data_IF_815110592477
#
_entry.id   IF_815110592477
#
_cell.length_a   1.000
_cell.length_b   1.000
_cell.length_c   1.000
_cell.angle_alpha   90.00
_cell.angle_beta   90.00
_cell.angle_gamma   90.00
#
_symmetry.space_group_name_H-M   'P 1'
#
loop_
_entity.id
_entity.type
_entity.pdbx_description
1 polymer ?
#
# COMPACT_ATOMS: atom_id res chain seq x y z
N UNK A 1 37.85 27.77 30.35
CA UNK A 1 37.46 26.29 29.82
C UNK A 1 37.59 25.65 30.94
N UNK A 2 36.97 24.59 30.70
CA UNK A 2 37.59 23.86 32.22
C UNK A 2 37.56 22.19 31.15
N UNK A 3 39.21 21.92 31.54
CA UNK A 3 39.59 20.96 30.64
C UNK A 3 39.25 19.35 31.09
N UNK A 4 38.47 18.70 29.98
CA UNK A 4 37.82 17.45 30.28
C UNK A 4 38.61 16.55 30.67
N UNK A 5 38.57 15.92 31.97
CA UNK A 5 39.62 14.78 32.79
C UNK A 5 40.03 14.14 31.51
N UNK A 6 41.30 13.35 31.72
CA UNK A 6 41.42 12.35 30.96
C UNK A 6 40.50 11.16 30.92
N UNK A 7 39.84 11.31 31.80
CA UNK A 7 39.21 10.05 32.10
C UNK A 7 37.59 10.41 31.74
N UNK A 8 37.37 11.64 31.49
CA UNK A 8 36.41 11.49 30.95
C UNK A 8 36.22 11.31 29.39
N UNK A 9 37.51 11.74 28.83
CA UNK A 9 37.91 11.73 27.23
C UNK A 9 38.06 10.70 26.89
N UNK A 10 38.61 9.67 27.85
CA UNK A 10 38.40 8.36 27.38
C UNK A 10 36.60 7.39 27.20
N UNK A 11 36.34 7.85 28.19
CA UNK A 11 34.71 7.36 28.62
C UNK A 11 34.34 7.99 27.37
N UNK A 12 33.98 9.27 26.94
CA UNK A 12 33.33 9.64 25.62
C UNK A 12 34.02 8.78 24.50
N UNK A 13 35.45 8.00 24.38
CA UNK A 13 35.83 7.67 23.38
C UNK A 13 34.89 5.83 23.33
N UNK A 14 34.88 4.98 24.34
CA UNK A 14 35.08 3.66 24.69
C UNK A 14 33.47 3.90 24.76
N UNK A 15 32.61 4.35 25.33
CA UNK A 15 31.28 4.48 24.80
C UNK A 15 30.95 4.08 23.67
N UNK A 16 30.68 3.01 23.17
CA UNK A 16 29.93 2.21 22.07
C UNK A 16 28.40 3.43 22.19
N UNK A 17 28.26 4.74 21.71
CA UNK A 17 27.27 5.85 22.33
C UNK A 17 26.14 5.32 22.04
N UNK A 18 25.39 5.10 23.35
CA UNK A 18 23.83 5.38 23.10
C UNK A 18 23.71 6.85 22.27
N UNK A 19 22.52 6.96 21.85
CA UNK A 19 22.32 7.75 21.43
C UNK A 19 21.77 9.00 21.77
N UNK A 20 23.00 10.63 21.96
CA UNK A 20 22.94 11.58 22.58
C UNK A 20 21.94 12.58 22.03
N UNK A 21 20.86 12.74 22.52
CA UNK A 21 19.32 13.34 22.39
C UNK A 21 19.33 14.91 22.47
N UNK A 22 19.31 15.49 21.39
CA UNK A 22 18.49 16.85 21.13
C UNK A 22 17.66 17.69 22.29
N UNK A 23 17.77 19.06 21.93
CA UNK A 23 16.52 19.93 22.97
C UNK A 23 15.21 19.75 22.89
N UNK A 24 15.28 19.15 21.40
CA UNK A 24 13.55 18.77 20.33
C UNK A 24 12.98 17.60 21.29
N UNK A 25 14.34 16.76 21.64
CA UNK A 25 13.97 15.52 22.35
C UNK A 25 14.50 14.27 20.87
N UNK A 26 15.19 14.75 19.83
CA UNK A 26 15.66 14.34 18.57
C UNK A 26 16.65 13.40 19.17
N UNK A 27 16.61 12.04 18.97
CA UNK A 27 18.04 11.15 18.87
C UNK A 27 18.89 11.57 16.96
N UNK A 28 20.43 11.79 18.21
CA UNK A 28 21.77 11.91 17.38
C UNK A 28 22.47 10.82 16.90
N UNK A 29 22.20 10.00 16.16
CA UNK A 29 22.64 8.89 15.28
C UNK A 29 24.33 9.43 15.19
N UNK A 30 24.93 8.04 16.10
CA UNK A 30 26.10 8.04 16.83
C UNK A 30 26.96 7.96 15.93
N UNK A 31 26.60 7.55 14.44
CA UNK A 31 27.79 7.25 13.37
C UNK A 31 27.88 8.49 12.65
N UNK A 32 27.00 9.80 12.84
CA UNK A 32 27.24 10.94 12.35
C UNK A 32 28.94 11.61 12.61
N UNK A 33 29.87 11.44 12.19
CA UNK A 33 31.10 11.79 12.37
C UNK A 33 31.08 13.00 13.19
N UNK A 34 31.71 13.06 14.31
CA UNK A 34 32.10 14.15 15.56
C UNK A 34 32.24 15.54 14.87
N UNK A 35 32.73 15.78 14.35
CA UNK A 35 32.81 17.32 13.38
C UNK A 35 31.57 17.53 12.83
N UNK A 36 30.83 17.14 12.33
CA UNK A 36 29.70 17.76 11.68
C UNK A 36 28.86 17.77 13.02
N UNK A 37 28.14 16.71 13.69
CA UNK A 37 27.84 16.74 15.28
C UNK A 37 27.99 17.85 16.27
N UNK A 38 29.48 18.55 16.16
CA UNK A 38 29.93 19.11 17.27
C UNK A 38 29.10 20.74 16.71
N UNK A 39 28.47 21.06 17.43
CA UNK A 39 28.18 22.91 17.59
C UNK A 39 29.36 23.43 17.71
N UNK A 40 29.63 24.36 16.71
CA UNK A 40 30.59 25.82 16.74
C UNK A 40 30.56 26.43 17.82
N UNK A 41 31.59 27.16 18.32
CA UNK A 41 31.39 27.68 19.99
C UNK A 41 30.40 29.29 18.96
N UNK A 42 30.51 29.58 17.97
CA UNK A 42 29.26 30.91 17.80
C UNK A 42 27.70 30.68 17.48
N UNK A 43 27.13 29.06 18.07
CA UNK A 43 25.73 28.54 18.20
C UNK A 43 25.44 28.68 19.49
N UNK A 44 26.18 28.97 20.57
CA UNK A 44 26.44 29.25 21.73
C UNK A 44 24.82 28.05 22.43
N UNK A 45 24.82 26.44 21.98
CA UNK A 45 24.21 25.89 22.58
C UNK A 45 25.28 25.06 23.62
N UNK A 46 24.22 24.41 24.50
CA UNK A 46 24.96 23.89 26.15
C UNK A 46 24.54 22.88 25.81
N UNK A 47 23.64 22.07 24.75
CA UNK A 47 23.35 20.85 24.16
C UNK A 47 23.78 20.24 23.22
N UNK A 48 24.18 19.11 22.73
CA UNK A 48 24.73 18.44 21.10
C UNK A 48 23.52 18.78 20.27
N UNK A 49 23.50 19.53 19.68
CA UNK A 49 22.21 19.41 18.50
C UNK A 49 22.67 19.77 17.20
N UNK A 50 21.33 19.09 16.08
CA UNK A 50 22.29 19.41 14.65
C UNK A 50 21.55 20.40 13.75
N UNK A 51 21.06 22.00 14.48
CA UNK A 51 20.22 22.76 13.94
C UNK A 51 21.16 23.52 13.36
N UNK A 52 22.70 23.71 13.67
CA UNK A 52 23.90 24.21 12.59
C UNK A 52 23.73 23.63 11.44
N UNK A 53 23.47 22.32 11.17
CA UNK A 53 23.38 22.03 10.09
C UNK A 53 21.78 21.55 8.79
N UNK A 54 21.24 22.42 9.44
CA UNK A 54 19.86 22.82 9.07
C UNK A 54 19.98 23.95 8.35
N UNK A 55 19.32 24.34 7.19
CA UNK A 55 19.47 25.54 6.09
C UNK A 55 18.55 26.83 7.14
N UNK A 56 19.97 27.81 7.36
CA UNK A 56 19.38 28.68 8.39
C UNK A 56 18.76 29.90 7.35
N UNK A 57 18.35 29.66 5.47
CA UNK A 57 18.05 30.64 4.87
C UNK A 57 16.27 29.95 4.57
N UNK A 58 15.49 30.49 5.52
CA UNK A 58 13.72 30.47 4.92
C UNK A 58 14.03 30.30 3.67
N UNK A 59 13.58 29.37 2.71
CA UNK A 59 13.01 29.37 1.57
C UNK A 59 11.98 30.13 1.53
N UNK A 60 12.43 31.07 0.72
CA UNK A 60 11.31 32.33 -0.14
C UNK A 60 10.54 31.30 -0.71
N UNK A 61 9.09 31.56 -0.22
CA UNK A 61 7.66 30.54 -1.20
C UNK A 61 7.79 31.20 -2.52
N UNK A 62 8.65 30.53 -3.58
CA UNK A 62 8.78 31.38 -4.88
C UNK A 62 7.11 30.57 -5.76
N UNK A 63 5.93 30.62 -5.36
CA UNK A 63 4.79 30.54 -5.41
C UNK A 63 3.70 32.08 -5.73
N UNK A 64 3.84 32.60 -6.05
CA UNK A 64 3.42 34.30 -6.38
C UNK A 64 4.13 34.49 -8.22
N UNK A 65 3.59 34.16 -8.77
CA UNK A 65 3.64 34.45 -10.62
C UNK A 65 3.01 36.12 -10.38
N UNK A 66 3.73 37.27 -10.31
CA UNK A 66 3.27 38.72 -10.55
C UNK A 66 4.06 38.99 -11.61
N UNK A 67 4.77 38.43 -12.86
CA UNK A 67 4.58 39.57 -13.94
C UNK A 67 3.17 39.89 -14.57
N UNK A 68 2.73 41.37 -13.94
CA UNK A 68 1.81 42.06 -14.22
C UNK A 68 1.27 42.45 -15.70
N UNK A 69 1.75 42.29 -16.58
CA UNK A 69 1.08 42.53 -18.27
C UNK A 69 -0.03 42.94 -18.03
N UNK A 70 0.08 44.40 -18.14
CA UNK A 70 -1.36 45.30 -18.74
C UNK A 70 -1.36 46.55 -19.22
N UNK A 71 -1.71 47.18 -20.15
CA UNK A 71 -1.50 48.40 -20.32
C UNK A 71 -2.18 49.66 -19.57
N UNK A 72 -1.49 50.19 -18.94
CA UNK A 72 -1.75 51.79 -18.35
C UNK A 72 -3.16 52.89 -18.94
N UNK A 73 -3.87 52.77 -18.38
CA UNK A 73 -4.11 54.30 -18.99
C UNK A 73 -3.40 55.30 -18.09
N UNK A 74 -3.48 56.46 -19.41
CA UNK A 74 -2.00 57.27 -19.24
C UNK A 74 -1.78 58.07 -17.98
N UNK A 75 -2.77 58.12 -16.94
CA UNK A 75 -2.75 59.03 -15.86
C UNK A 75 -2.29 59.05 -14.71
N UNK A 76 -1.53 58.11 -14.25
CA UNK A 76 -0.58 58.19 -13.20
C UNK A 76 0.20 57.13 -13.27
N UNK A 77 1.52 57.59 -12.94
CA UNK A 77 3.05 56.62 -13.19
C UNK A 77 3.07 56.11 -11.80
N UNK A 78 2.49 54.93 -11.80
CA UNK A 78 2.44 54.02 -11.28
C UNK A 78 3.84 52.93 -10.93
N UNK A 79 4.78 52.91 -10.33
CA UNK A 79 5.97 52.81 -9.94
C UNK A 79 6.29 51.18 -10.80
N UNK A 80 7.26 50.82 -10.86
CA UNK A 80 7.53 49.57 -12.09
C UNK A 80 7.87 48.49 -10.41
N UNK A 81 6.95 47.56 -10.50
CA UNK A 81 7.35 46.67 -9.18
C UNK A 81 8.33 45.67 -10.07
N UNK A 82 9.82 45.62 -9.61
CA UNK A 82 10.68 44.35 -10.47
C UNK A 82 10.75 43.11 -9.06
N UNK A 83 10.42 41.97 -9.45
CA UNK A 83 10.12 40.75 -9.25
C UNK A 83 11.88 40.11 -9.27
N UNK A 84 12.83 40.44 -8.53
CA UNK A 84 14.17 40.20 -8.93
C UNK A 84 14.90 38.94 -8.43
N UNK A 85 14.37 38.06 -7.56
CA UNK A 85 14.74 36.86 -6.98
C UNK A 85 13.49 35.78 -7.81
N UNK A 86 14.08 35.24 -8.64
CA UNK A 86 13.78 33.97 -9.51
C UNK A 86 14.82 32.83 -9.17
N UNK A 87 14.71 31.55 -9.28
CA UNK A 87 15.52 30.15 -9.66
C UNK A 87 15.46 30.50 -10.90
N UNK A 88 16.54 29.32 -11.26
CA UNK A 88 16.90 29.52 -12.70
C UNK A 88 15.57 28.41 -13.73
N UNK A 89 15.10 27.41 -12.72
CA UNK A 89 13.56 27.17 -13.72
C UNK A 89 12.59 28.65 -13.35
N UNK A 90 12.40 29.02 -12.52
CA UNK A 90 11.72 30.51 -12.69
C UNK A 90 11.66 31.30 -13.50
N UNK A 91 13.18 31.40 -14.23
CA UNK A 91 13.44 32.53 -15.22
C UNK A 91 13.20 31.95 -16.42
N UNK A 92 13.40 30.54 -16.53
CA UNK A 92 13.19 30.03 -17.84
C UNK A 92 11.96 29.44 -17.98
N UNK A 93 11.21 29.66 -16.91
CA UNK A 93 9.64 28.91 -17.18
C UNK A 93 9.06 29.52 -18.19
N UNK A 94 8.42 28.57 -19.52
CA UNK A 94 7.82 28.97 -20.38
C UNK A 94 6.75 29.58 -20.50
N UNK A 95 5.55 29.12 -19.18
CA UNK A 95 4.91 28.99 -18.62
C UNK A 95 4.66 30.47 -17.60
N UNK A 96 5.46 31.31 -17.14
CA UNK A 96 5.69 32.07 -16.50
C UNK A 96 5.01 33.58 -17.02
N UNK A 97 3.82 34.06 -16.11
CA UNK A 97 2.28 34.80 -16.73
C UNK A 97 1.28 34.26 -17.49
N UNK A 98 1.37 32.82 -17.58
CA UNK A 98 -0.01 32.10 -18.16
C UNK A 98 -1.46 31.96 -16.78
N UNK A 99 -2.61 32.78 -17.67
CA UNK A 99 -3.37 33.07 -17.34
C UNK A 99 -4.52 31.52 -17.15
N UNK A 100 -4.72 31.00 -16.17
CA UNK A 100 -5.42 29.61 -15.88
C UNK A 100 -6.66 29.70 -16.92
N UNK A 101 -7.47 31.03 -16.37
CA UNK A 101 -8.46 31.14 -17.60
C UNK A 101 -8.51 31.55 -19.20
N UNK A 102 -7.80 31.44 -19.51
CA UNK A 102 -6.63 30.89 -20.87
C UNK A 102 -7.31 29.26 -21.13
N UNK A 103 -6.85 28.42 -20.43
CA UNK A 103 -6.93 27.21 -20.64
C UNK A 103 -8.45 26.88 -21.24
N UNK A 104 -9.35 27.29 -20.30
CA UNK A 104 -11.00 27.18 -20.16
C UNK A 104 -11.39 27.86 -21.76
N UNK A 105 -10.88 29.09 -21.74
CA UNK A 105 -11.98 29.49 -23.08
C UNK A 105 -11.09 29.24 -24.31
N UNK A 106 -10.02 28.92 -24.82
CA UNK A 106 -9.14 28.13 -25.95
C UNK A 106 -9.31 26.87 -25.89
N UNK A 107 -8.96 25.63 -24.94
CA UNK A 107 -8.80 24.61 -25.27
C UNK A 107 -9.94 24.11 -24.79
N UNK A 108 -10.18 23.82 -24.13
CA UNK A 108 -11.89 23.32 -23.52
C UNK A 108 -12.79 23.50 -24.52
N UNK A 109 -13.08 24.82 -25.06
CA UNK A 109 -13.97 25.16 -26.26
C UNK A 109 -13.73 24.13 -27.43
N UNK A 110 -12.31 24.25 -27.67
CA UNK A 110 -11.90 23.69 -28.82
C UNK A 110 -12.26 21.94 -29.10
N UNK A 111 -11.98 21.54 -27.87
CA UNK A 111 -12.24 20.01 -27.39
C UNK A 111 -13.91 20.15 -27.10
N UNK A 112 -14.68 20.77 -26.47
CA UNK A 112 -16.02 20.58 -26.86
C UNK A 112 -16.76 20.65 -28.49
N UNK A 113 -16.27 21.47 -29.13
CA UNK A 113 -16.42 21.44 -30.62
C UNK A 113 -16.53 20.25 -30.98
N UNK A 114 -14.90 19.97 -31.10
CA UNK A 114 -14.72 18.28 -31.25
C UNK A 114 -15.38 17.06 -31.27
N UNK A 115 -15.61 17.29 -29.87
CA UNK A 115 -16.57 16.00 -29.32
C UNK A 115 -18.28 16.20 -29.89
N UNK A 116 -18.69 17.31 -30.24
CA UNK A 116 -19.60 17.74 -30.80
C UNK A 116 -20.13 17.55 -32.12
N UNK A 117 -18.97 17.33 -32.98
CA UNK A 117 -18.59 16.73 -34.31
C UNK A 117 -18.42 15.01 -34.23
N UNK A 118 -17.81 14.93 -33.50
CA UNK A 118 -17.94 13.51 -33.21
C UNK A 118 -19.09 12.71 -33.18
N UNK A 119 -19.50 13.00 -32.12
CA UNK A 119 -21.27 12.95 -31.56
C UNK A 119 -22.27 12.90 -32.83
N UNK A 120 -21.94 14.13 -33.40
CA UNK A 120 -22.64 14.09 -34.55
C UNK A 120 -22.40 13.40 -36.06
N UNK A 121 -21.09 12.89 -36.06
CA UNK A 121 -20.66 12.07 -37.07
C UNK A 121 -20.94 10.36 -36.60
N UNK A 122 -21.30 9.94 -35.19
CA UNK A 122 -21.89 8.86 -34.82
C UNK A 122 -23.01 8.47 -35.12
N UNK A 123 -24.08 10.12 -34.74
CA UNK A 123 -25.19 10.04 -35.07
C UNK A 123 -25.68 9.44 -36.81
N UNK A 124 -25.02 10.01 -37.29
CA UNK A 124 -25.07 10.07 -38.90
C UNK A 124 -24.36 8.29 -39.28
N UNK A 125 -23.61 7.77 -38.91
CA UNK A 125 -23.18 6.88 -39.38
C UNK A 125 -24.51 6.13 -38.87
N UNK A 126 -24.78 6.08 -37.33
CA UNK A 126 -26.21 5.11 -36.98
C UNK A 126 -27.28 5.61 -37.78
N UNK A 127 -27.48 6.66 -38.19
CA UNK A 127 -28.79 6.86 -39.53
C UNK A 127 -28.64 5.94 -41.11
N UNK A 128 -27.42 6.53 -41.48
CA UNK A 128 -26.67 5.55 -42.69
C UNK A 128 -27.01 4.27 -42.58
N UNK A 129 -27.25 3.48 -40.95
CA UNK A 129 -27.00 1.88 -41.20
C UNK A 129 -28.54 1.81 -40.98
N UNK A 130 -29.77 2.95 -40.28
CA UNK A 130 -30.92 2.20 -40.60
C UNK A 130 -31.34 2.32 -41.53
N UNK A 131 -30.86 3.44 -42.30
CA UNK A 131 -31.02 3.98 -44.14
C UNK A 131 -30.84 2.42 -44.87
N UNK A 132 -29.67 2.13 -44.29
CA UNK A 132 -28.97 1.46 -45.43
C UNK A 132 -29.82 -0.43 -44.77
N UNK A 133 -29.95 -0.96 -44.26
CA UNK A 133 -31.25 -1.75 -43.16
C UNK A 133 -32.63 -1.59 -43.74
N UNK A 134 -32.69 -0.38 -44.28
CA UNK A 134 -34.08 -0.56 -44.40
C UNK A 134 -34.33 -0.17 -46.32
N UNK A 135 -32.92 -0.64 -46.86
CA UNK A 135 -32.80 -1.31 -48.04
C UNK A 135 -33.15 -2.52 -48.36
N UNK A 136 -32.77 -3.27 -47.37
CA UNK A 136 -33.18 -5.03 -47.24
C UNK A 136 -34.49 -5.15 -46.47
N UNK A 137 -35.62 -5.14 -47.51
CA UNK A 137 -36.77 -5.60 -47.11
C UNK A 137 -37.60 -6.23 -48.22
N UNK A 138 -36.76 -6.93 -48.46
CA UNK A 138 -38.08 -8.13 -49.19
C UNK A 138 -37.43 -9.68 -49.34
N UNK A 139 -37.08 -10.07 -47.62
CA UNK A 139 -36.99 -11.78 -47.90
C UNK A 139 -35.88 -12.28 -47.26
N UNK A 140 -36.25 -12.53 -45.68
CA UNK A 140 -35.41 -13.24 -45.17
C UNK A 140 -35.68 -12.74 -43.54
N UNK A 141 -36.09 -14.22 -43.29
CA UNK A 141 -36.51 -14.47 -40.96
C UNK A 141 -35.11 -14.78 -40.79
N UNK A 142 -34.52 -13.57 -40.03
CA UNK A 142 -33.29 -14.60 -39.13
C UNK A 142 -33.28 -13.62 -38.09
N UNK A 143 -33.53 -13.93 -36.97
CA UNK A 143 -33.51 -13.84 -35.31
C UNK A 143 -33.21 -12.10 -34.56
N UNK A 144 -34.23 -11.78 -34.20
CA UNK A 144 -34.28 -10.77 -32.67
C UNK A 144 -33.07 -11.52 -32.09
N UNK A 145 -32.09 -10.71 -31.43
CA UNK A 145 -31.33 -10.82 -30.33
C UNK A 145 -29.51 -10.96 -30.83
N UNK A 146 -28.95 -9.68 -31.10
CA UNK A 146 -28.15 -9.33 -31.64
C UNK A 146 -27.40 -7.98 -32.02
N UNK A 147 -28.13 -7.11 -31.09
CA UNK A 147 -27.62 -5.67 -31.02
C UNK A 147 -27.26 -5.07 -29.61
N UNK A 148 -26.83 -6.09 -28.64
CA UNK A 148 -26.05 -5.54 -27.71
C UNK A 148 -24.50 -5.45 -28.00
N UNK A 149 -23.97 -4.11 -27.91
CA UNK A 149 -22.32 -3.86 -27.82
C UNK A 149 -21.74 -3.85 -29.08
N UNK A 150 -22.04 -3.17 -29.90
CA UNK A 150 -20.94 -2.68 -31.24
C UNK A 150 -19.86 -1.82 -30.66
N UNK A 151 -20.67 -1.08 -29.79
CA UNK A 151 -19.56 0.19 -29.22
C UNK A 151 -18.42 0.28 -28.14
N UNK A 152 -19.13 -0.56 -27.03
CA UNK A 152 -18.04 -1.33 -26.15
C UNK A 152 -17.01 -2.34 -26.78
N UNK A 153 -15.96 -1.58 -27.57
CA UNK A 153 -15.06 -2.28 -28.16
C UNK A 153 -13.96 -2.25 -26.93
N UNK A 154 -14.07 -2.80 -25.63
CA UNK A 154 -12.78 -3.06 -25.20
C UNK A 154 -11.69 -4.32 -25.32
N UNK A 155 -10.84 -3.28 -25.73
CA UNK A 155 -9.57 -3.22 -26.28
C UNK A 155 -9.15 -4.76 -25.74
N UNK A 156 -9.51 -4.93 -24.59
CA UNK A 156 -9.10 -6.31 -23.87
C UNK A 156 -10.06 -7.56 -24.58
N UNK A 157 -10.93 -7.89 -25.34
CA UNK A 157 -11.26 -8.57 -26.43
C UNK A 157 -10.95 -8.80 -27.12
N UNK A 158 -10.05 -9.11 -28.35
CA UNK A 158 -9.64 -9.29 -29.26
C UNK A 158 -10.22 -10.58 -29.75
N UNK A 159 -11.20 -11.08 -30.36
CA UNK A 159 -12.05 -11.89 -30.55
C UNK A 159 -11.34 -12.63 -31.59
N UNK A 160 -11.46 -13.85 -30.33
CA UNK A 160 -10.02 -15.17 -30.90
C UNK A 160 -10.21 -15.67 -32.71
N UNK A 161 -11.00 -15.13 -33.20
CA UNK A 161 -11.28 -14.88 -34.65
C UNK A 161 -10.02 -14.23 -35.15
N UNK A 162 -9.47 -12.85 -35.38
CA UNK A 162 -9.02 -12.15 -35.36
C UNK A 162 -7.28 -12.54 -35.29
N UNK A 163 -7.08 -13.33 -34.47
CA UNK A 163 -5.95 -13.71 -33.91
C UNK A 163 -5.11 -14.70 -35.06
N UNK A 164 -5.94 -15.17 -35.70
CA UNK A 164 -5.43 -16.36 -36.77
C UNK A 164 -5.08 -15.76 -38.00
N UNK A 165 -5.43 -14.39 -38.26
CA UNK A 165 -4.88 -13.93 -39.00
C UNK A 165 -3.42 -13.22 -39.02
N UNK A 166 -3.62 -13.29 -37.41
CA UNK A 166 -1.70 -13.04 -37.33
C UNK A 166 -0.58 -14.10 -37.43
N UNK A 167 -1.13 -14.74 -37.97
CA UNK A 167 -0.03 -15.92 -38.53
C UNK A 167 0.34 -15.92 -39.73
N UNK A 168 -0.41 -15.17 -40.30
CA UNK A 168 0.42 -15.24 -41.57
C UNK A 168 1.09 -13.77 -41.82
N UNK A 169 2.15 -13.41 -40.81
CA UNK A 169 2.97 -12.53 -41.44
C UNK A 169 4.20 -13.09 -42.06
N UNK A 170 4.03 -12.29 -42.99
CA UNK A 170 5.09 -13.34 -44.49
C UNK A 170 6.83 -12.26 -44.21
N UNK A 171 7.00 -11.28 -43.36
CA UNK A 171 7.94 -10.59 -43.03
C UNK A 171 8.39 -11.01 -41.65
N UNK A 172 8.90 -12.11 -41.35
CA UNK A 172 9.68 -12.22 -40.42
C UNK A 172 10.89 -11.40 -40.26
N UNK A 173 10.67 -10.06 -39.08
CA UNK A 173 11.83 -9.09 -39.06
C UNK A 173 12.55 -10.18 -38.41
N UNK A 174 14.10 -10.29 -38.62
CA UNK A 174 14.76 -10.99 -37.55
C UNK A 174 15.50 -10.28 -36.65
N UNK A 175 15.34 -9.98 -35.56
CA UNK A 175 15.56 -9.57 -34.15
C UNK A 175 16.30 -11.13 -33.87
N UNK A 176 18.03 -10.87 -33.68
CA UNK A 176 18.75 -11.98 -33.02
C UNK A 176 18.42 -12.63 -32.10
N UNK A 177 17.34 -12.19 -31.32
CA UNK A 177 16.70 -12.85 -30.02
C UNK A 177 15.74 -13.50 -30.43
N UNK A 178 15.38 -13.79 -31.27
CA UNK A 178 13.76 -14.20 -31.35
C UNK A 178 13.05 -14.03 -30.36
N UNK A 179 12.68 -13.03 -30.33
CA UNK A 179 11.13 -11.90 -29.57
C UNK A 179 9.87 -12.41 -30.41
N UNK A 180 8.82 -13.12 -29.17
CA UNK A 180 7.67 -13.24 -29.62
C UNK A 180 6.63 -11.78 -29.97
N UNK A 181 6.70 -12.68 -31.77
CA UNK A 181 5.85 -11.22 -32.12
C UNK A 181 3.85 -11.00 -31.76
N UNK A 182 3.85 -11.52 -30.70
CA UNK A 182 2.80 -11.30 -30.11
C UNK A 182 2.48 -10.00 -29.39
N UNK A 183 1.32 -8.95 -29.36
CA UNK A 183 0.92 -7.95 -28.84
C UNK A 183 1.67 -7.86 -27.48
N UNK A 184 2.37 -7.37 -26.74
CA UNK A 184 2.83 -7.13 -25.53
C UNK A 184 1.76 -6.68 -24.70
N UNK A 185 1.07 -7.23 -24.21
CA UNK A 185 -0.12 -6.75 -22.94
C UNK A 185 0.33 -6.37 -21.61
N UNK A 186 0.28 -5.15 -21.53
CA UNK A 186 0.66 -5.29 -19.65
C UNK A 186 0.32 -6.36 -18.58
N UNK A 187 1.73 -6.97 -18.29
CA UNK A 187 1.59 -8.39 -17.33
C UNK A 187 1.19 -7.95 -15.69
N UNK A 188 0.73 -6.25 -15.69
CA UNK A 188 0.17 -6.33 -13.94
C UNK A 188 -1.21 -6.37 -14.51
N UNK A 189 -1.75 -7.76 -13.62
CA UNK A 189 -2.98 -7.93 -13.12
C UNK A 189 -3.46 -6.42 -12.45
N UNK A 190 -4.98 -5.83 -13.78
CA UNK A 190 -5.43 -4.82 -13.11
C UNK A 190 -6.58 -5.05 -12.24
N UNK A 191 -7.07 -6.13 -11.64
CA UNK A 191 -7.82 -6.64 -10.78
C UNK A 191 -7.19 -6.04 -9.25
N UNK A 192 -5.96 -6.29 -9.40
CA UNK A 192 -4.87 -6.65 -8.27
C UNK A 192 -4.80 -5.26 -7.94
N UNK A 193 -5.14 -4.58 -6.47
CA UNK A 193 -4.73 -3.44 -6.30
C UNK A 193 -3.52 -3.54 -5.51
N UNK A 194 -2.45 -2.97 -5.50
CA UNK A 194 -1.08 -2.99 -5.02
C UNK A 194 -1.28 -2.72 -3.20
N UNK A 195 -0.53 -3.36 -2.23
CA UNK A 195 -1.16 -3.01 -1.32
C UNK A 195 -1.01 -1.69 -0.40
N UNK A 196 0.16 -0.41 -0.81
CA UNK A 196 0.24 0.41 -0.68
C UNK A 196 -0.84 1.54 -1.36
N UNK A 197 -1.24 0.92 -1.85
CA UNK A 197 -2.75 2.03 -2.66
C UNK A 197 -3.81 1.41 -1.85
N UNK A 198 -4.13 0.19 -0.53
CA UNK A 198 -4.78 0.22 -0.20
C UNK A 198 -5.71 1.08 0.66
N UNK A 199 -4.57 1.75 1.27
CA UNK A 199 -4.43 3.31 2.00
C UNK A 199 -3.79 3.67 1.97
N UNK A 200 -4.14 5.29 1.08
CA UNK A 200 -2.90 6.46 1.07
C UNK A 200 -2.88 7.74 2.04
N UNK A 201 -3.63 6.97 3.48
CA UNK A 201 -2.99 7.92 4.30
C UNK A 201 -1.02 7.81 4.56
N UNK A 202 -0.74 8.54 5.01
CA UNK A 202 0.45 9.12 5.35
C UNK A 202 1.29 8.09 6.30
N UNK A 203 0.07 8.16 7.18
CA UNK A 203 0.52 7.16 8.46
C UNK A 203 -0.02 5.88 8.60
N UNK A 204 -0.27 5.25 7.42
CA UNK A 204 -0.83 3.83 7.37
C UNK A 204 0.25 3.09 7.38
N UNK A 205 -0.31 1.78 7.27
CA UNK A 205 0.63 0.93 7.26
C UNK A 205 2.13 0.54 6.23
N UNK A 206 3.22 0.36 7.11
CA UNK A 206 4.52 0.27 6.27
C UNK A 206 4.62 -0.42 5.16
N UNK A 207 4.74 0.23 4.11
CA UNK A 207 5.05 -1.26 2.78
C UNK A 207 6.18 -1.15 2.37
N UNK A 208 7.29 -2.05 2.69
CA UNK A 208 8.64 -2.04 2.47
C UNK A 208 8.55 -2.35 0.37
N UNK A 209 9.45 -1.31 -0.14
CA UNK A 209 9.42 -1.50 -1.63
C UNK A 209 10.43 -2.74 -2.09
N UNK A 210 11.03 -2.83 -1.04
CA UNK A 210 12.61 -3.81 -1.62
C UNK A 210 12.28 -5.19 -1.75
N UNK A 211 11.44 -5.78 0.23
CA UNK A 211 10.76 -7.04 -0.48
C UNK A 211 9.23 -7.20 -0.54
N UNK A 212 9.04 -5.84 -1.05
CA UNK A 212 6.99 -6.29 -1.39
C UNK A 212 6.54 -6.78 -0.26
N UNK A 213 6.59 -6.25 0.70
CA UNK A 213 5.66 -6.70 2.02
C UNK A 213 5.09 -5.83 2.75
N UNK A 214 4.13 -6.04 3.25
CA UNK A 214 3.35 -5.23 4.26
C UNK A 214 3.00 -5.46 5.51
N UNK A 215 3.83 -5.37 6.68
CA UNK A 215 3.55 -5.99 7.83
C UNK A 215 2.31 -6.15 8.96
N UNK A 216 1.67 -4.33 8.95
CA UNK A 216 0.33 -4.71 9.51
C UNK A 216 -0.37 -4.35 8.64
N UNK A 217 -1.65 -4.34 9.56
CA UNK A 217 -2.99 -4.03 8.63
C UNK A 217 -3.49 -2.13 7.99
N UNK A 218 -3.22 -1.87 6.68
CA UNK A 218 -3.51 -0.69 6.21
C UNK A 218 -5.17 0.02 6.74
N UNK A 219 -6.19 -1.06 7.08
CA UNK A 219 -7.34 -0.33 7.52
C UNK A 219 -7.68 -1.56 8.65
N UNK A 220 -7.34 -1.29 9.67
CA UNK A 220 -7.48 -2.18 10.88
C UNK A 220 -8.94 -2.00 11.48
N UNK A 221 -9.55 -0.53 11.19
CA UNK A 221 -10.98 -0.60 12.04
C UNK A 221 -11.99 -1.06 10.69
N UNK A 222 -11.92 -1.84 9.92
CA UNK A 222 -12.78 -2.48 9.25
C UNK A 222 -13.59 -3.40 9.41
N UNK A 223 -14.71 -4.01 9.42
CA UNK A 223 -14.80 -5.34 9.38
C UNK A 223 -14.02 -6.05 8.88
N UNK A 224 -13.40 -7.40 9.67
CA UNK A 224 -12.37 -8.77 8.71
C UNK A 224 -12.90 -9.62 7.83
N UNK A 225 -14.29 -9.30 7.85
CA UNK A 225 -14.84 -10.32 6.90
C UNK A 225 -15.10 -9.71 5.81
N UNK A 226 -14.88 -8.03 5.48
CA UNK A 226 -14.93 -7.72 4.34
C UNK A 226 -13.22 -7.11 3.66
N UNK A 227 -12.56 -7.61 4.64
CA UNK A 227 -11.58 -6.85 4.51
C UNK A 227 -10.99 -8.02 3.06
N UNK A 228 -9.96 -7.19 1.82
CA UNK A 228 -9.46 -8.19 1.36
C UNK A 228 -7.80 -8.51 1.16
N UNK A 229 -7.49 -7.80 2.49
CA UNK A 229 -6.20 -7.90 2.56
C UNK A 229 -5.41 -7.38 4.33
N UNK A 230 -5.51 -8.38 5.25
CA UNK A 230 -4.97 -7.98 6.55
C UNK A 230 -3.91 -7.70 7.44
N UNK A 231 -2.39 -7.60 6.59
CA UNK A 231 -1.23 -7.58 6.74
C UNK A 231 -0.97 -8.97 6.75
N UNK A 232 0.93 -8.72 6.22
CA UNK A 232 1.32 -10.07 6.00
C UNK A 232 1.77 -10.19 7.29
N UNK A 233 1.27 -10.12 8.68
CA UNK A 233 1.82 -10.75 9.96
C UNK A 233 0.62 -11.58 10.39
N UNK A 234 -0.26 -11.28 10.06
CA UNK A 234 -1.98 -12.35 9.98
C UNK A 234 -1.77 -13.33 9.04
N UNK A 235 -1.35 -13.63 8.17
CA UNK A 235 -1.37 -14.98 6.99
C UNK A 235 0.21 -15.51 7.69
N UNK A 236 0.90 -15.03 7.89
CA UNK A 236 2.31 -15.71 8.83
C UNK A 236 1.94 -16.36 10.02
N UNK A 237 1.38 -15.62 10.80
CA UNK A 237 0.91 -16.97 12.08
C UNK A 237 -0.49 -17.45 11.93
N UNK A 238 -1.46 -17.58 11.12
CA UNK A 238 -2.19 -18.01 10.80
C UNK A 238 -2.48 -19.70 9.78
N UNK A 239 -3.25 -20.57 10.23
CA UNK A 239 -2.99 -21.94 9.55
C UNK A 239 -1.93 -22.33 9.59
N UNK A 240 -1.22 -23.75 9.01
CA UNK A 240 -0.65 -24.65 9.40
C UNK A 240 0.44 -24.26 10.87
N UNK A 241 1.59 -23.22 10.22
CA UNK A 241 2.69 -22.69 11.13
C UNK A 241 1.73 -22.66 12.58
N UNK A 242 0.64 -22.21 13.17
CA UNK A 242 0.38 -22.79 14.11
C UNK A 242 0.89 -23.90 14.55
N UNK A 243 0.08 -24.69 13.99
CA UNK A 243 -0.18 -26.31 14.56
C UNK A 243 1.55 -26.73 14.52
N UNK A 244 2.21 -26.58 13.22
CA UNK A 244 3.78 -26.73 13.65
C UNK A 244 4.35 -26.04 15.11
N UNK A 245 4.43 -24.96 15.37
CA UNK A 245 4.55 -24.23 16.60
C UNK A 245 4.49 -24.87 17.83
N UNK A 246 3.14 -25.64 18.16
CA UNK A 246 2.38 -26.18 19.08
C UNK A 246 3.01 -27.41 18.83
N UNK A 247 3.16 -28.43 18.51
CA UNK A 247 4.18 -29.98 18.11
C UNK A 247 5.64 -29.24 18.35
N UNK A 248 6.08 -27.87 17.59
CA UNK A 248 7.28 -28.33 18.70
C UNK A 248 7.20 -27.60 19.61
N UNK A 249 6.51 -26.58 20.57
CA UNK A 249 6.64 -26.75 21.65
C UNK A 249 6.32 -27.76 22.35
N UNK A 250 5.57 -28.98 22.35
CA UNK A 250 5.30 -30.08 22.76
C UNK A 250 6.38 -31.28 22.51
N UNK A 251 7.14 -31.15 21.61
CA UNK A 251 8.47 -31.79 21.09
C UNK A 251 9.28 -31.35 22.34
N UNK A 252 9.57 -29.83 22.50
CA UNK A 252 10.21 -29.67 23.46
C UNK A 252 10.21 -30.08 24.85
N UNK A 253 9.14 -29.98 25.32
CA UNK A 253 8.56 -30.36 26.24
C UNK A 253 8.89 -31.35 27.03
N UNK A 254 8.49 -32.96 25.53
CA UNK A 254 8.83 -33.68 25.76
C UNK A 254 9.91 -34.40 26.14
N UNK A 255 11.18 -34.15 25.54
CA UNK A 255 12.71 -33.50 25.25
C UNK A 255 13.41 -33.22 26.90
N UNK A 256 12.31 -32.88 27.40
CA UNK A 256 12.78 -32.04 28.59
C UNK A 256 12.22 -33.37 30.13
N UNK A 257 11.38 -33.92 29.74
CA UNK A 257 10.70 -35.21 30.58
C UNK A 257 11.77 -36.21 30.22
N UNK A 258 12.60 -36.07 29.39
CA UNK A 258 13.73 -37.09 28.80
C UNK A 258 13.26 -37.76 27.64
N UNK A 259 12.39 -37.59 27.35
CA UNK A 259 11.77 -38.50 25.69
C UNK A 259 12.60 -38.08 24.55
N UNK A 260 13.07 -38.67 24.10
CA UNK A 260 14.30 -38.61 22.84
C UNK A 260 13.39 -38.07 21.74
N UNK A 261 12.70 -37.19 21.19
CA UNK A 261 12.19 -36.92 20.19
C UNK A 261 12.86 -35.65 19.75
N UNK A 262 13.07 -35.39 18.15
CA UNK A 262 13.00 -34.42 17.21
C UNK A 262 12.63 -34.31 16.21
N UNK A 263 11.88 -32.81 16.10
CA UNK A 263 10.85 -32.31 15.00
C UNK A 263 11.32 -32.73 14.01
N UNK A 264 13.02 -32.54 13.72
CA UNK A 264 13.40 -32.36 12.16
C UNK A 264 13.79 -33.68 11.96
N UNK A 265 14.08 -34.74 12.79
CA UNK A 265 15.33 -35.72 12.79
C UNK A 265 13.92 -36.76 13.17
N UNK A 266 12.69 -36.61 13.35
CA UNK A 266 11.66 -37.39 13.32
C UNK A 266 10.27 -37.28 13.52
N UNK A 267 9.94 -36.21 12.13
CA UNK A 267 8.95 -35.45 12.00
C UNK A 267 7.75 -36.44 12.30
N UNK A 268 7.05 -37.40 11.71
CA UNK A 268 6.26 -38.41 11.75
C UNK A 268 6.24 -38.89 13.30
N UNK A 269 7.11 -39.48 14.21
CA UNK A 269 6.83 -39.85 15.24
C UNK A 269 6.51 -39.11 16.58
N UNK A 270 7.17 -37.04 16.08
CA UNK A 270 6.64 -36.14 16.65
C UNK A 270 5.00 -35.79 16.54
N UNK A 271 4.32 -36.09 15.52
CA UNK A 271 3.51 -35.47 15.28
C UNK A 271 2.57 -36.83 15.55
N UNK A 272 2.42 -38.36 15.82
CA UNK A 272 1.91 -39.44 16.34
C UNK A 272 1.62 -38.97 17.61
N UNK A 273 3.28 -38.54 18.34
CA UNK A 273 2.89 -38.45 19.72
C UNK A 273 2.07 -36.65 20.29
N UNK A 274 2.50 -36.00 19.76
CA UNK A 274 1.22 -34.90 19.09
C UNK A 274 -0.20 -35.21 19.72
N UNK A 275 -0.26 -36.17 18.43
CA UNK A 275 -2.18 -36.30 18.23
C UNK A 275 -2.51 -37.28 19.57
N UNK A 276 -1.40 -38.46 20.09
CA UNK A 276 -2.15 -38.98 20.94
C UNK A 276 -1.89 -38.54 22.47
N UNK A 277 -1.00 -37.19 22.77
CA UNK A 277 -1.41 -36.10 23.68
C UNK A 277 -2.30 -35.80 23.90
N UNK A 278 -2.53 -35.01 22.81
CA UNK A 278 -4.34 -34.12 22.49
C UNK A 278 -5.15 -35.10 22.72
N UNK A 279 -5.20 -36.52 22.46
CA UNK A 279 -6.41 -37.46 22.85
C UNK A 279 -6.67 -37.84 24.25
N UNK A 280 -5.28 -37.80 24.80
CA UNK A 280 -4.97 -38.09 26.36
C UNK A 280 -5.38 -36.87 26.80
N UNK A 281 -5.39 -35.52 26.70
CA UNK A 281 -5.80 -33.95 27.16
C UNK A 281 -7.09 -34.33 26.87
N UNK A 282 -7.80 -34.36 26.06
CA UNK A 282 -9.38 -34.29 25.94
C UNK A 282 -10.02 -35.40 26.84
N UNK A 283 -9.36 -36.82 26.89
CA UNK A 283 -9.99 -37.85 27.62
C UNK A 283 -9.94 -36.69 29.24
N UNK A 284 -9.03 -36.56 29.68
CA UNK A 284 -8.59 -35.99 31.19
C UNK A 284 -9.57 -34.81 31.08
N UNK A 285 -9.77 -33.95 29.95
CA UNK A 285 -10.80 -32.79 30.34
C UNK A 285 -12.06 -32.98 30.20
N UNK A 286 -12.35 -34.14 29.49
CA UNK A 286 -13.54 -34.90 29.96
C UNK A 286 -13.79 -35.50 31.33
N UNK A 287 -13.14 -36.17 32.06
CA UNK A 287 -12.83 -36.65 33.45
C UNK A 287 -12.88 -35.98 34.09
N UNK A 288 -12.15 -35.02 34.14
CA UNK A 288 -12.29 -33.38 35.41
C UNK A 288 -13.87 -32.63 35.14
N UNK A 289 -14.22 -32.60 33.96
CA UNK A 289 -15.44 -32.01 33.61
C UNK A 289 -16.63 -32.64 34.69
N UNK A 290 -16.19 -34.02 34.22
CA UNK A 290 -17.34 -34.92 34.93
C UNK A 290 -17.17 -35.21 36.51
N UNK A 291 -15.75 -35.06 37.20
CA UNK A 291 -15.57 -35.41 38.19
C UNK A 291 -15.95 -33.74 39.19
N UNK A 292 -15.85 -32.95 38.47
CA UNK A 292 -16.45 -31.66 39.37
C UNK A 292 -18.12 -31.60 38.86
N UNK A 293 -18.52 -32.08 37.89
CA UNK A 293 -20.26 -31.92 37.62
C UNK A 293 -20.33 -32.93 38.87
N UNK A 294 -20.18 -33.94 39.17
CA UNK A 294 -20.30 -35.05 40.10
C UNK A 294 -20.32 -34.00 42.11
N UNK A 295 -18.40 -33.45 42.02
CA UNK A 295 -19.21 -33.12 43.63
C UNK A 295 -19.89 -31.54 43.61
N UNK A 296 -20.06 -31.01 42.46
CA UNK A 296 -20.23 -29.00 42.49
C UNK A 296 -21.69 -29.32 42.17
N UNK A 297 -22.33 -30.03 41.33
CA UNK A 297 -23.37 -29.95 40.34
C UNK A 297 -23.30 -29.81 38.80
N UNK A 298 -24.47 -29.55 38.23
CA UNK A 298 -24.79 -28.42 37.34
C UNK A 298 -25.67 -27.46 37.74
N UNK A 299 -24.85 -26.28 37.58
CA UNK A 299 -25.74 -25.20 38.00
C UNK A 299 -26.97 -24.44 37.23
N UNK A 300 -26.46 -25.00 35.98
CA UNK A 300 -27.29 -24.61 34.60
C UNK A 300 -28.59 -25.80 34.25
N UNK A 301 -28.79 -26.92 34.85
CA UNK A 301 -29.47 -27.74 34.81
C UNK A 301 -31.11 -27.35 35.72
N UNK A 302 -31.44 -27.24 35.15
CA UNK A 302 -33.04 -26.63 36.02
C UNK A 302 -33.68 -27.88 36.73
N UNK A 303 -32.89 -28.86 37.18
CA UNK A 303 -33.14 -29.65 38.07
C UNK A 303 -33.37 -28.95 39.69
N UNK A 304 -34.44 -28.84 39.85
CA UNK A 304 -34.68 -28.14 40.95
C UNK A 304 -34.22 -28.84 42.63
N UNK A 305 -32.99 -28.16 43.47
CA UNK A 305 -32.80 -28.54 44.17
C UNK A 305 -33.75 -29.80 44.96
N UNK A 306 -33.27 -30.77 45.82
CA UNK A 306 -34.12 -32.13 46.48
C UNK A 306 -35.05 -31.06 47.63
N UNK A 307 -35.97 -31.07 47.63
CA UNK A 307 -37.17 -30.56 48.23
C UNK A 307 -36.82 -30.29 50.08
N UNK A 308 -35.75 -31.31 50.36
CA UNK A 308 -35.47 -31.54 51.90
C UNK A 308 -34.56 -30.35 51.98
N UNK A 309 -33.67 -29.88 50.82
CA UNK A 309 -32.68 -29.03 51.08
C UNK A 309 -32.80 -27.55 51.65
N UNK A 310 -34.70 -27.64 51.11
CA UNK A 310 -35.15 -26.10 50.84
C UNK A 310 -36.13 -25.72 52.39
N UNK A 311 -36.15 -26.91 52.88
CA UNK A 311 -36.69 -27.14 54.66
C UNK A 311 -36.52 -26.63 55.42
N UNK A 312 -34.65 -26.25 55.50
CA UNK A 312 -33.93 -25.53 56.35
C UNK A 312 -33.76 -24.16 56.75
N UNK A 313 -34.36 -23.51 55.41
CA UNK A 313 -34.04 -22.04 55.88
C UNK A 313 -35.48 -21.14 56.20
#
# INVERSE_FOLDING_TARGET
>A
MRFKSRVDYRKHLELQAAPEVDEDGKEINPHIPSYMSTTPWYHNTKTPTLNHQKNWKSKADYSKDQCVKGEKSRSFRADRRTIDQQDYDGKYDRWNGYESTSYAREIMKRFEAEMDARETYLKEQQLKNLENGNQFTEGSVTDEDTNEDLLEVDEAKMDESKQLDFAKIEKRVRSSGGGSTGPVRNLRIREDTAKYLLNLDGSSAHYDPKSRSMREDPLPDDNPNEKFYGGDNQYRTTGQPLEFKEIHTHVWEASEKGIDVHLQAAPSQAEMLFKNSNYIKKKLKFKTKNAILEKYGNAASEDAPAKELLLFQ
#
